data_IF_383513360118
#
_entry.id   IF_383513360118
#
_cell.length_a   1.000
_cell.length_b   1.000
_cell.length_c   1.000
_cell.angle_alpha   90.00
_cell.angle_beta   90.00
_cell.angle_gamma   90.00
#
_symmetry.space_group_name_H-M   'P 1'
#
loop_
_entity.id
_entity.type
_entity.pdbx_description
1 polymer ?
#
# COMPACT_ATOMS: atom_id res chain seq x y z
N UNK A 1 -0.60 3.85 5.96
CA UNK A 1 -0.71 4.93 4.98
C UNK A 1 -0.02 6.09 4.85
N UNK A 2 0.95 6.85 4.06
CA UNK A 2 1.31 8.17 4.12
C UNK A 2 0.25 9.38 4.47
N UNK A 3 0.40 9.92 5.65
CA UNK A 3 -1.03 10.95 5.39
C UNK A 3 -1.29 11.86 4.02
N UNK A 4 -0.02 12.24 3.70
CA UNK A 4 0.08 13.09 2.95
C UNK A 4 -0.71 12.18 1.01
N UNK A 5 -0.83 11.02 1.33
CA UNK A 5 -1.58 10.53 0.08
C UNK A 5 -2.91 10.23 0.47
N UNK A 6 -3.94 10.58 1.64
CA UNK A 6 -5.21 10.37 1.60
C UNK A 6 -5.91 11.57 0.93
N UNK A 7 -5.81 12.98 0.95
CA UNK A 7 -6.33 13.51 -0.48
C UNK A 7 -6.39 13.13 -1.55
N UNK A 8 -5.58 12.00 -2.32
CA UNK A 8 -5.57 11.59 -3.31
C UNK A 8 -6.42 10.22 -3.35
N UNK A 9 -6.14 9.33 -2.40
CA UNK A 9 -7.10 8.93 -1.93
C UNK A 9 -8.84 9.09 -2.04
N UNK A 10 -8.67 9.93 -1.50
CA UNK A 10 -10.38 10.71 -1.56
C UNK A 10 -10.95 10.89 -2.99
N UNK A 11 -10.05 11.31 -3.86
CA UNK A 11 -10.04 11.33 -5.25
C UNK A 11 -10.35 10.34 -6.51
N UNK A 12 -9.73 9.26 -6.38
CA UNK A 12 -8.92 8.28 -6.88
C UNK A 12 -9.64 6.91 -6.35
N UNK A 13 -9.89 6.87 -4.88
CA UNK A 13 -9.97 5.36 -4.54
C UNK A 13 -8.77 5.04 -4.04
N UNK A 14 -9.17 3.60 -3.48
CA UNK A 14 -7.95 2.69 -2.89
C UNK A 14 -7.17 2.24 -4.35
N UNK A 15 -6.14 2.22 -4.44
CA UNK A 15 -5.97 2.18 -6.10
C UNK A 15 -4.33 0.53 -6.21
N UNK A 16 -4.79 -0.17 -7.17
CA UNK A 16 -3.52 -1.40 -7.13
C UNK A 16 -2.32 -0.92 -7.32
N UNK A 17 -1.46 -1.32 -7.07
CA UNK A 17 0.42 -1.06 -7.29
C UNK A 17 0.73 -0.01 -8.06
N UNK A 18 0.20 -0.98 -9.51
CA UNK A 18 0.41 -0.55 -10.86
C UNK A 18 -0.42 0.34 -10.78
N UNK A 19 -1.62 0.98 -10.68
CA UNK A 19 -2.57 2.06 -11.25
C UNK A 19 -2.06 3.49 -10.04
N UNK A 20 -1.51 3.16 -9.08
CA UNK A 20 -0.89 4.09 -7.77
C UNK A 20 0.51 4.70 -8.52
N UNK A 21 1.30 3.73 -8.99
CA UNK A 21 2.69 4.01 -9.87
C UNK A 21 2.18 4.78 -11.06
N UNK A 22 0.84 5.19 -11.57
CA UNK A 22 0.62 6.63 -12.36
C UNK A 22 0.48 7.86 -11.67
N UNK A 23 0.52 7.52 -10.57
CA UNK A 23 0.35 9.10 -9.84
C UNK A 23 1.27 9.39 -8.76
N UNK A 24 1.57 10.65 -8.95
CA UNK A 24 2.23 11.21 -7.45
C UNK A 24 2.04 10.75 -6.05
N UNK A 25 2.41 9.73 -5.28
CA UNK A 25 2.15 9.45 -3.90
C UNK A 25 3.04 9.48 -3.28
N UNK A 26 3.39 9.31 -1.91
CA UNK A 26 4.38 9.20 -1.28
C UNK A 26 4.46 7.83 -0.70
N UNK A 27 5.54 7.26 -1.30
CA UNK A 27 6.01 6.25 -0.82
C UNK A 27 6.66 5.39 0.01
N UNK A 28 6.32 4.51 0.98
CA UNK A 28 6.62 3.69 2.22
C UNK A 28 7.69 2.59 1.83
N UNK A 29 7.24 1.93 0.59
CA UNK A 29 7.75 0.63 0.33
C UNK A 29 8.79 0.66 0.27
N UNK A 30 9.44 -0.90 0.86
CA UNK A 30 10.82 -1.17 0.87
C UNK A 30 10.78 -2.42 -0.73
N UNK A 31 12.12 -1.40 -1.25
CA UNK A 31 11.95 -2.03 -2.63
C UNK A 31 12.52 -3.48 -3.15
N UNK A 32 13.34 -3.87 -1.91
CA UNK A 32 13.44 -5.39 -1.94
C UNK A 32 12.40 -6.65 -1.63
N UNK A 33 11.51 -6.09 -1.23
CA UNK A 33 9.98 -6.80 -0.76
C UNK A 33 9.36 -6.45 -2.36
N UNK A 34 9.08 -5.49 -2.79
CA UNK A 34 8.36 -5.14 -3.72
C UNK A 34 8.84 -5.66 -4.98
N UNK A 35 10.50 -5.81 -5.17
CA UNK A 35 11.03 -6.63 -6.15
C UNK A 35 10.08 -8.27 -6.07
N UNK A 36 10.11 -8.62 -4.97
CA UNK A 36 9.59 -9.91 -4.47
C UNK A 36 8.63 -10.42 -4.83
N UNK A 37 7.71 -9.63 -4.41
CA UNK A 37 6.20 -9.61 -5.25
C UNK A 37 5.76 -8.37 -6.13
N UNK A 38 6.63 -8.62 -7.40
CA UNK A 38 6.22 -8.12 -9.05
C UNK A 38 6.19 -9.68 -9.37
N UNK A 39 6.81 -10.50 -9.07
CA UNK A 39 6.55 -11.85 -9.91
C UNK A 39 5.64 -12.96 -8.93
N UNK A 40 4.84 -12.64 -7.93
CA UNK A 40 4.15 -13.14 -7.30
C UNK A 40 2.46 -13.11 -8.07
N UNK A 41 1.79 -14.16 -7.90
CA UNK A 41 0.18 -14.27 -8.48
C UNK A 41 -0.64 -14.56 -7.44
N UNK A 42 -1.32 -14.55 -7.13
CA UNK A 42 -2.85 -14.92 -6.34
C UNK A 42 -3.31 -16.34 -7.18
N UNK A 43 -3.27 -17.69 -6.60
CA UNK A 43 -4.02 -18.69 -7.29
C UNK A 43 -5.26 -18.76 -7.62
N UNK A 44 -4.92 -18.97 -9.47
CA UNK A 44 -6.21 -18.42 -9.71
C UNK A 44 -7.01 -16.99 -9.54
N UNK A 45 -6.19 -16.47 -9.47
CA UNK A 45 -5.92 -14.50 -10.02
C UNK A 45 -4.87 -14.05 -10.76
N UNK A 46 -4.84 -12.37 -10.58
CA UNK A 46 -3.77 -12.02 -11.62
C UNK A 46 -2.44 -11.87 -10.48
N UNK A 47 -1.75 -10.99 -10.69
CA UNK A 47 -0.36 -10.37 -10.32
C UNK A 47 -0.87 -10.01 -8.89
N UNK A 48 0.18 -10.12 -8.05
CA UNK A 48 0.10 -9.61 -6.27
C UNK A 48 -0.19 -7.66 -6.57
N UNK A 49 0.35 -7.25 -7.94
CA UNK A 49 0.11 -5.57 -7.94
C UNK A 49 -0.61 -5.44 -8.43
N UNK A 50 -1.91 -6.16 -9.11
CA UNK A 50 -2.97 -6.09 -9.88
C UNK A 50 -4.17 -5.95 -8.61
N UNK A 51 -3.90 -5.99 -7.42
CA UNK A 51 -4.71 -5.85 -6.33
C UNK A 51 -4.18 -5.02 -5.48
N UNK A 52 -5.19 -3.72 -4.68
CA UNK A 52 -5.09 -3.17 -3.55
C UNK A 52 -5.43 -3.84 -2.45
N UNK A 53 -3.90 -3.48 -1.79
CA UNK A 53 -3.47 -3.96 -0.50
C UNK A 53 -4.50 -3.49 0.60
N UNK A 54 -5.10 -4.58 1.48
CA UNK A 54 -6.13 -4.38 2.58
C UNK A 54 -5.61 -4.98 3.67
N UNK A 55 -6.06 -4.64 4.94
CA UNK A 55 -5.61 -5.80 6.09
C UNK A 55 -6.56 -5.67 6.85
N UNK A 56 -6.76 -7.11 7.13
CA UNK A 56 -7.92 -7.21 8.81
C UNK A 56 -7.29 -7.19 10.36
N UNK A 57 -5.89 -6.55 9.79
CA UNK A 57 -5.02 -6.18 11.34
C UNK A 57 -4.59 -5.07 10.91
N UNK A 58 -4.64 -3.83 11.53
CA UNK A 58 -4.20 -2.47 11.32
C UNK A 58 -2.40 -2.49 11.99
N UNK A 59 -1.95 -3.79 12.53
CA UNK A 59 -0.44 -3.87 13.21
C UNK A 59 0.03 -4.75 11.83
N UNK A 60 -0.04 -4.52 10.91
CA UNK A 60 0.99 -5.32 9.68
C UNK A 60 2.72 -5.11 9.73
N UNK A 61 3.28 -5.88 9.41
CA UNK A 61 4.85 -5.75 9.68
C UNK A 61 5.84 -4.35 9.05
N UNK A 62 4.69 -4.01 8.50
CA UNK A 62 4.76 -2.69 7.81
C UNK A 62 5.07 -1.46 8.56
N UNK A 63 4.38 -1.24 9.49
CA UNK A 63 3.73 -0.56 10.87
C UNK A 63 5.44 -1.19 11.71
N UNK A 64 5.28 -2.18 12.13
CA UNK A 64 6.74 -1.96 12.85
C UNK A 64 8.31 -1.87 11.99
N UNK A 65 8.42 -2.15 10.60
CA UNK A 65 9.63 -1.59 10.04
C UNK A 65 9.29 -0.31 10.12
N UNK A 66 8.39 0.56 9.79
CA UNK A 66 8.34 2.11 9.45
C UNK A 66 7.90 3.03 10.92
N UNK A 67 8.51 2.21 12.54
CA UNK A 67 7.82 2.94 13.43
C UNK A 67 8.67 4.14 13.62
N UNK A 68 9.29 4.53 12.88
CA UNK A 68 9.81 5.59 13.16
C UNK A 68 9.81 6.74 12.41
N UNK A 69 8.48 6.61 11.53
CA UNK A 69 8.04 7.56 10.66
C UNK A 69 6.50 7.16 11.15
N UNK A 70 6.16 6.88 12.26
CA UNK A 70 4.45 6.76 12.85
C UNK A 70 3.70 8.17 13.14
N UNK A 71 4.31 9.68 12.88
CA UNK A 71 3.65 10.74 13.40
C UNK A 71 3.21 10.90 11.51
N UNK A 72 3.99 10.25 10.66
CA UNK A 72 3.05 10.68 8.87
C UNK A 72 2.36 9.60 8.40
N UNK A 73 2.44 8.87 9.22
CA UNK A 73 1.55 7.48 8.85
C UNK A 73 0.09 7.52 9.98
N UNK A 74 -1.09 6.95 9.31
CA UNK A 74 -2.42 6.74 9.37
C UNK A 74 -3.28 5.10 8.87
N UNK A 75 -3.80 4.87 9.61
CA UNK A 75 -4.90 4.06 9.24
C UNK A 75 -6.12 4.40 9.02
N UNK A 76 -6.66 4.44 7.95
CA UNK A 76 -7.79 3.92 7.11
C UNK A 76 -8.06 2.55 7.39
N UNK A 77 -10.04 2.85 8.08
CA UNK A 77 -10.62 2.08 7.79
C UNK A 77 -12.04 2.33 6.49
N UNK A 78 -11.93 1.07 6.46
CA UNK A 78 -13.23 1.12 5.18
C UNK A 78 -14.38 0.18 5.70
N UNK A 79 -15.41 0.79 5.22
CA UNK A 79 -16.75 0.52 5.43
C UNK A 79 -17.68 -0.02 4.56
#
# INVERSE_FOLDING_TARGET
MPIANIASVMAHGILSHNEAAQLNHADISLADVQERRERKSVPGGLLLHEYANLYFCARNPMMYRRQNERERLCVLLVD
#
